data_IF_003805335051
#
_entry.id   IF_003805335051
#
_cell.length_a   1.000
_cell.length_b   1.000
_cell.length_c   1.000
_cell.angle_alpha   90.00
_cell.angle_beta   90.00
_cell.angle_gamma   90.00
#
_symmetry.space_group_name_H-M   'P 1'
#
loop_
_entity.id
_entity.type
_entity.pdbx_description
1 polymer ?
#
# COMPACT_ATOMS: atom_id res chain seq x y z
N UNK A 1 -12.43 -14.50 -15.53
CA UNK A 1 -11.86 -13.13 -15.29
C UNK A 1 -10.64 -13.19 -16.34
N UNK A 2 -10.03 -13.04 -17.33
CA UNK A 2 -8.78 -12.99 -17.72
C UNK A 2 -7.95 -12.68 -16.58
N UNK A 3 -6.48 -12.97 -15.95
CA UNK A 3 -5.97 -12.73 -14.95
C UNK A 3 -4.65 -11.72 -15.52
N UNK A 4 -5.04 -11.49 -16.76
CA UNK A 4 -3.81 -11.17 -17.64
C UNK A 4 -3.45 -9.30 -17.42
N UNK A 5 -4.66 -8.40 -16.97
CA UNK A 5 -5.16 -7.15 -16.93
C UNK A 5 -4.87 -6.28 -15.66
N UNK A 6 -4.54 -7.47 -14.92
CA UNK A 6 -4.45 -7.00 -13.34
C UNK A 6 -3.53 -6.01 -13.02
N UNK A 7 -3.93 -4.36 -12.76
CA UNK A 7 -2.83 -3.34 -12.60
C UNK A 7 -2.15 -3.72 -11.41
N UNK A 8 -0.47 -3.93 -11.79
CA UNK A 8 0.58 -4.44 -10.82
C UNK A 8 0.86 -3.02 -10.50
N UNK A 9 1.04 -2.17 -9.06
CA UNK A 9 1.46 -1.73 -8.57
C UNK A 9 3.26 -1.35 -8.55
N UNK A 10 3.48 -0.20 -9.03
CA UNK A 10 5.04 0.18 -9.82
C UNK A 10 5.82 0.11 -8.32
N UNK A 11 6.52 -0.07 -8.59
CA UNK A 11 8.37 -0.35 -7.26
C UNK A 11 7.27 -0.40 -5.47
N UNK A 12 6.15 -1.57 -5.49
CA UNK A 12 5.95 -1.33 -4.66
C UNK A 12 6.69 -2.01 -3.34
N UNK A 13 7.41 -2.56 -3.57
CA UNK A 13 8.80 -3.46 -2.56
C UNK A 13 9.41 -2.29 -2.47
N UNK A 14 9.98 -1.43 -2.84
CA UNK A 14 10.80 0.08 -2.64
C UNK A 14 9.93 0.61 -1.62
N UNK A 15 8.67 1.05 -2.20
CA UNK A 15 7.94 1.93 -1.58
C UNK A 15 7.43 1.66 0.18
N UNK A 16 7.83 0.20 0.49
CA UNK A 16 7.43 -0.68 1.90
C UNK A 16 9.14 -0.33 2.35
N UNK A 17 9.79 -0.71 1.52
CA UNK A 17 11.28 -0.42 2.07
C UNK A 17 11.73 0.89 2.78
N UNK A 18 11.87 1.88 1.43
CA UNK A 18 11.56 3.43 1.82
C UNK A 18 10.67 4.08 3.31
N UNK A 19 9.87 3.62 3.09
CA UNK A 19 8.55 4.47 4.16
C UNK A 19 8.76 3.48 5.49
N UNK A 20 9.90 2.46 5.94
CA UNK A 20 10.23 2.21 7.30
C UNK A 20 9.26 2.08 7.50
N UNK A 21 7.70 1.29 7.19
CA UNK A 21 6.65 1.05 8.08
C UNK A 21 7.07 0.42 9.08
N UNK A 22 6.22 0.64 10.17
CA UNK A 22 5.91 0.16 11.65
C UNK A 22 4.57 -0.53 11.81
N UNK A 23 4.43 -1.62 12.25
CA UNK A 23 3.10 -1.75 12.87
C UNK A 23 2.23 -0.87 13.88
N UNK A 24 1.23 -0.50 13.25
CA UNK A 24 -0.05 0.35 13.65
C UNK A 24 0.47 1.79 13.10
N UNK A 25 1.65 2.10 12.51
CA UNK A 25 1.90 3.73 11.60
C UNK A 25 0.40 3.68 11.45
N UNK A 26 -0.02 4.79 11.20
CA UNK A 26 -0.79 5.75 10.63
C UNK A 26 -0.43 6.42 9.11
N UNK A 27 -0.73 6.07 7.90
CA UNK A 27 -0.11 6.64 6.61
C UNK A 27 -1.11 7.06 5.82
N UNK A 28 -0.44 8.27 4.73
CA UNK A 28 -1.66 8.69 4.17
C UNK A 28 -1.14 8.69 2.71
N UNK A 29 -1.85 7.96 2.08
CA UNK A 29 -1.91 7.63 0.66
C UNK A 29 -2.57 8.50 -0.14
N UNK A 30 -1.88 9.66 -0.76
CA UNK A 30 -2.27 10.67 -1.53
C UNK A 30 -2.28 10.66 -2.70
N UNK A 31 -2.70 9.56 -2.97
CA UNK A 31 -2.55 8.90 -4.56
C UNK A 31 -3.63 7.42 -4.69
N UNK A 32 -4.26 7.13 -4.14
CA UNK A 32 -5.17 6.01 -3.87
C UNK A 32 -5.11 5.29 -4.93
N UNK A 33 -5.79 5.92 -5.86
CA UNK A 33 -6.04 5.40 -7.34
C UNK A 33 -6.96 3.96 -7.41
N UNK A 34 -5.99 2.93 -8.00
CA UNK A 34 -6.90 1.28 -8.19
C UNK A 34 -6.53 0.47 -6.50
N UNK A 35 -6.01 1.68 -5.36
CA UNK A 35 -5.34 0.87 -4.07
C UNK A 35 -4.46 0.17 -3.99
N UNK A 36 -3.37 -0.50 -5.25
CA UNK A 36 -2.68 -1.05 -5.32
C UNK A 36 -1.28 -1.06 -4.42
N UNK A 37 -0.71 -0.19 -4.16
CA UNK A 37 0.64 0.43 -3.12
C UNK A 37 -0.10 0.31 -1.37
N UNK A 38 -1.45 0.86 -1.15
CA UNK A 38 -1.98 0.71 0.19
C UNK A 38 -2.37 -0.96 0.27
N UNK A 39 -2.66 -1.71 -0.52
CA UNK A 39 -2.56 -3.12 -0.08
C UNK A 39 -1.11 -3.60 0.41
N UNK A 40 -0.09 -3.12 -0.30
CA UNK A 40 1.38 -3.48 -0.06
C UNK A 40 1.50 -2.73 1.19
N UNK A 41 1.29 -1.39 1.55
CA UNK A 41 1.27 -0.70 3.00
C UNK A 41 0.58 -1.34 3.64
N UNK A 42 -0.59 -1.56 3.99
CA UNK A 42 -1.84 -2.25 5.02
C UNK A 42 -1.08 -3.53 5.73
N UNK A 43 -0.37 -4.55 4.42
CA UNK A 43 0.00 -5.09 5.04
C UNK A 43 1.34 -5.59 6.21
N UNK A 44 1.67 -4.17 5.73
CA UNK A 44 3.23 -3.93 6.65
C UNK A 44 2.67 -3.44 7.97
N UNK A 45 1.80 -2.65 8.10
CA UNK A 45 1.57 -1.95 9.37
C UNK A 45 0.22 -2.53 9.97
N UNK A 46 -0.10 -3.84 9.58
CA UNK A 46 -1.47 -4.44 9.83
C UNK A 46 -0.63 -5.46 11.43
N UNK A 47 -1.90 -5.47 12.47
CA UNK A 47 -3.09 -5.81 12.53
C UNK A 47 -3.27 -4.14 12.87
N UNK A 48 -3.00 -3.38 13.61
CA UNK A 48 -3.32 -2.00 14.16
C UNK A 48 -3.60 -0.62 13.42
N UNK A 49 -2.54 -0.84 12.38
CA UNK A 49 -2.43 0.33 10.88
C UNK A 49 -3.51 0.86 10.57
N UNK A 50 -3.24 2.14 10.08
CA UNK A 50 -4.38 2.58 9.18
C UNK A 50 -3.73 3.86 8.28
N UNK A 51 -4.62 3.49 7.35
CA UNK A 51 -4.39 4.42 6.00
C UNK A 51 -5.89 5.28 5.73
N UNK A 52 -5.32 6.88 5.70
CA UNK A 52 -6.13 7.74 4.79
C UNK A 52 -5.77 8.01 3.43
N UNK A 53 -6.57 7.63 2.36
CA UNK A 53 -6.45 7.69 1.29
C UNK A 53 -7.65 9.09 0.69
N UNK A 54 -7.01 9.25 -0.67
CA UNK A 54 -7.71 10.30 -1.73
C UNK A 54 -7.47 10.39 -2.75
#
# INVERSE_FOLDING_TARGET
MNYENIHKPVLVKEVIDYLNLKKGDVIFDGTLGGAGHTIGIIKAIAPTGKIIGV
#
